data_IF_281701701873
#
_entry.id   IF_281701701873
#
_cell.length_a   1.000
_cell.length_b   1.000
_cell.length_c   1.000
_cell.angle_alpha   90.00
_cell.angle_beta   90.00
_cell.angle_gamma   90.00
#
_symmetry.space_group_name_H-M   'P 1'
#
loop_
_entity.id
_entity.type
_entity.pdbx_description
1 polymer ?
#
# COMPACT_ATOMS: atom_id res chain seq x y z
N UNK A 1 12.52 1.10 -6.70
CA UNK A 1 11.48 -0.09 -5.93
C UNK A 1 12.49 -0.10 -4.86
N UNK A 2 13.69 -0.80 -5.13
CA UNK A 2 14.45 -0.96 -3.82
C UNK A 2 15.00 0.04 -2.49
N UNK A 3 14.37 1.23 -2.94
CA UNK A 3 14.48 2.26 -1.61
C UNK A 3 13.24 2.71 -1.18
N UNK A 4 12.05 2.10 -1.89
CA UNK A 4 10.86 2.90 -1.96
C UNK A 4 10.43 1.96 -0.28
N UNK A 5 9.79 2.82 0.51
CA UNK A 5 9.51 1.83 1.90
C UNK A 5 7.61 2.40 1.67
N UNK A 6 6.88 2.96 0.33
CA UNK A 6 5.94 3.17 0.17
C UNK A 6 5.41 3.13 -0.82
N UNK A 7 4.31 2.16 -1.57
CA UNK A 7 3.21 2.65 -2.75
C UNK A 7 2.02 3.03 -2.61
N UNK A 8 1.26 3.37 -3.23
CA UNK A 8 -0.11 3.44 -4.02
C UNK A 8 -0.62 2.11 -5.34
N UNK A 9 -0.83 0.98 -4.75
CA UNK A 9 -1.46 -0.21 -6.09
C UNK A 9 -3.06 0.35 -6.51
N UNK A 10 -3.03 0.56 -7.44
CA UNK A 10 -4.80 0.41 -8.52
C UNK A 10 -4.72 -0.64 -9.03
N UNK A 11 -6.47 -0.61 -8.95
CA UNK A 11 -6.62 -1.88 -8.99
C UNK A 11 -7.95 -1.91 -9.16
N UNK A 12 -8.63 -2.43 -10.63
CA UNK A 12 -9.94 -2.24 -10.88
C UNK A 12 -10.96 -3.58 -11.10
N UNK A 13 -12.30 -3.47 -10.57
CA UNK A 13 -12.89 -4.57 -10.71
C UNK A 13 -13.37 -4.84 -12.03
N UNK A 14 -14.36 -5.82 -12.17
CA UNK A 14 -15.24 -6.17 -13.06
C UNK A 14 -16.13 -5.24 -14.18
N UNK A 15 -16.16 -4.15 -13.07
CA UNK A 15 -17.38 -3.52 -13.93
C UNK A 15 -16.70 -2.09 -14.07
N UNK A 16 -15.56 -1.92 -13.60
CA UNK A 16 -14.75 -0.96 -13.99
C UNK A 16 -14.16 0.06 -12.57
N UNK A 17 -15.00 0.02 -11.79
CA UNK A 17 -14.81 0.32 -10.73
C UNK A 17 -13.39 0.23 -9.81
N UNK A 18 -12.42 1.51 -9.77
CA UNK A 18 -11.35 1.63 -9.14
C UNK A 18 -10.86 1.57 -7.95
N UNK A 19 -10.18 0.95 -7.44
CA UNK A 19 -9.67 1.17 -5.76
C UNK A 19 -8.14 1.73 -5.87
N UNK A 20 -7.98 2.21 -4.80
CA UNK A 20 -6.08 2.89 -4.64
C UNK A 20 -5.81 2.69 -3.39
N UNK A 21 -5.29 1.77 -3.40
CA UNK A 21 -4.53 0.96 -1.61
C UNK A 21 -3.44 1.50 -1.18
N UNK A 22 -3.08 2.16 -0.42
CA UNK A 22 -2.01 2.33 0.10
C UNK A 22 -1.13 1.18 0.90
N UNK A 23 0.42 1.17 0.41
CA UNK A 23 0.70 -0.12 0.71
C UNK A 23 2.38 0.23 0.95
N UNK A 24 2.59 -0.24 2.43
CA UNK A 24 4.11 0.07 2.93
C UNK A 24 4.81 -1.26 4.06
N UNK A 25 6.26 -0.98 4.20
CA UNK A 25 6.93 -1.86 4.64
C UNK A 25 8.12 -1.24 4.56
N UNK A 26 9.32 -2.05 5.21
CA UNK A 26 10.72 -1.56 4.87
C UNK A 26 11.02 -1.49 3.55
N UNK A 27 12.33 -0.28 3.55
CA UNK A 27 12.75 -0.03 1.58
C UNK A 27 12.52 -1.67 1.07
N UNK A 28 12.56 -1.40 -0.12
CA UNK A 28 12.33 -2.70 -0.72
C UNK A 28 11.39 -3.65 -0.25
N UNK A 29 10.03 -3.45 0.21
CA UNK A 29 9.28 -4.09 0.98
C UNK A 29 8.28 -5.12 -0.31
N UNK A 30 8.57 -4.60 -1.94
CA UNK A 30 8.22 -5.15 -2.77
C UNK A 30 9.53 -5.47 -3.44
N UNK A 31 9.64 -6.92 -3.57
CA UNK A 31 10.80 -7.80 -4.32
C UNK A 31 10.88 -7.96 -5.64
N UNK A 32 12.02 -7.44 -6.32
CA UNK A 32 12.23 -7.41 -7.83
C UNK A 32 12.28 -8.86 -8.02
N UNK A 33 11.45 -10.11 -8.27
CA UNK A 33 12.06 -11.42 -8.36
C UNK A 33 12.48 -11.69 -9.73
N UNK A 34 12.34 -10.26 -10.81
CA UNK A 34 13.58 -10.98 -11.89
C UNK A 34 12.92 -9.40 -12.98
N UNK A 35 13.53 -9.50 -14.57
CA UNK A 35 13.33 -8.39 -14.81
C UNK A 35 11.83 -7.99 -15.26
N UNK A 36 11.16 -8.86 -15.11
CA UNK A 36 9.54 -8.69 -15.72
C UNK A 36 8.76 -8.90 -14.33
N UNK A 37 9.32 -8.92 -12.78
CA UNK A 37 8.88 -9.43 -12.07
C UNK A 37 8.75 -9.07 -10.62
N UNK A 38 7.50 -8.59 -10.09
CA UNK A 38 7.48 -7.97 -9.03
C UNK A 38 6.94 -8.73 -7.69
N UNK A 39 7.42 -8.59 -6.69
CA UNK A 39 6.44 -9.82 -5.35
C UNK A 39 6.00 -8.80 -4.43
N UNK A 40 4.80 -8.33 -4.16
CA UNK A 40 4.56 -7.51 -2.99
C UNK A 40 3.86 -8.79 -2.49
N UNK A 41 4.34 -8.93 -1.01
CA UNK A 41 3.69 -9.09 0.08
C UNK A 41 2.33 -8.60 1.33
N UNK A 42 1.72 -9.80 1.22
CA UNK A 42 0.33 -9.17 1.56
C UNK A 42 0.62 -9.04 3.29
N UNK A 43 0.24 -8.04 3.89
CA UNK A 43 0.88 -7.72 5.62
C UNK A 43 -0.75 -7.46 6.46
N UNK A 44 -0.87 -7.26 7.26
CA UNK A 44 -1.84 -7.21 7.89
C UNK A 44 -2.14 -6.03 8.19
N UNK A 45 -3.42 -5.56 7.72
CA UNK A 45 -3.67 -4.05 8.02
C UNK A 45 -5.54 -4.01 7.97
N UNK A 46 -5.61 -3.53 7.34
CA UNK A 46 -7.42 -2.72 7.57
C UNK A 46 -8.16 -4.15 6.89
N UNK A 47 -8.24 -5.28 7.12
CA UNK A 47 -8.88 -6.62 6.47
C UNK A 47 -9.43 -6.19 5.36
N UNK A 48 -9.36 -5.28 4.20
CA UNK A 48 -10.25 -5.16 2.81
C UNK A 48 -9.48 -5.59 1.98
N UNK A 49 -10.13 -6.43 1.29
CA UNK A 49 -9.08 -7.44 0.46
C UNK A 49 -9.85 -6.99 -0.61
N UNK A 50 -9.86 -5.62 -0.88
CA UNK A 50 -10.80 -4.78 -2.65
C UNK A 50 -9.61 -5.32 -3.41
N UNK A 51 -8.51 -4.81 -3.39
CA UNK A 51 -7.49 -4.94 -4.70
C UNK A 51 -7.05 -6.64 -5.17
N UNK A 52 -6.66 -7.13 -3.62
CA UNK A 52 -6.81 -8.65 -3.93
C UNK A 52 -8.62 -9.45 -4.61
N UNK A 53 -9.48 -8.59 -4.39
CA UNK A 53 -10.89 -9.32 -5.02
C UNK A 53 -10.95 -8.64 -6.47
N UNK A 54 -10.42 -7.55 -6.64
CA UNK A 54 -10.38 -7.18 -7.88
C UNK A 54 -9.18 -7.66 -9.13
N UNK A 55 -7.94 -7.92 -8.37
CA UNK A 55 -7.19 -9.30 -9.44
C UNK A 55 -7.99 -10.17 -9.26
N UNK A 56 -8.56 -11.24 -8.52
CA UNK A 56 -9.27 -12.40 -8.74
C UNK A 56 -10.31 -12.59 -9.69
N UNK A 57 -11.09 -11.42 -9.08
CA UNK A 57 -12.52 -11.23 -10.35
C UNK A 57 -12.32 -10.42 -11.31
N UNK A 58 -11.37 -10.27 -11.49
CA UNK A 58 -11.75 -8.63 -12.79
C UNK A 58 -10.47 -8.87 -13.95
N UNK A 59 -10.16 -8.06 -14.36
CA UNK A 59 -9.18 -7.70 -15.09
C UNK A 59 -7.56 -8.65 -15.14
N UNK A 60 -7.39 -8.36 -13.31
CA UNK A 60 -6.10 -8.44 -12.70
C UNK A 60 -5.21 -7.07 -13.60
N UNK A 61 -5.44 -6.02 -14.00
CA UNK A 61 -4.55 -5.62 -14.40
C UNK A 61 -4.42 -4.85 -13.05
N UNK A 62 -2.91 -4.37 -12.92
CA UNK A 62 -2.51 -3.48 -11.44
C UNK A 62 -1.58 -1.96 -12.50
N UNK A 63 -1.46 -1.00 -11.30
CA UNK A 63 -0.65 0.02 -11.71
C UNK A 63 -0.39 0.26 -10.13
N UNK A 64 1.13 0.91 -9.90
CA UNK A 64 1.64 1.16 -8.79
C UNK A 64 2.23 2.09 -8.77
N UNK A 65 2.45 3.16 -8.24
CA UNK A 65 3.24 4.22 -8.00
C UNK A 65 4.23 4.29 -6.83
N UNK A 66 5.45 4.17 -6.86
CA UNK A 66 6.46 4.31 -5.68
C UNK A 66 7.31 5.81 -5.33
N UNK A 67 6.80 6.01 -3.95
CA UNK A 67 7.66 6.85 -3.71
C UNK A 67 9.07 6.74 -2.94
N UNK A 68 9.85 7.78 -2.50
CA UNK A 68 10.80 7.48 -1.89
C UNK A 68 10.64 8.49 -1.27
N UNK A 69 11.19 9.12 0.27
CA UNK A 69 10.80 9.92 1.21
C UNK A 69 12.33 10.76 0.93
N UNK A 70 11.91 12.21 0.20
CA UNK A 70 12.88 13.31 -0.28
C UNK A 70 13.29 13.79 -1.39
N UNK A 71 12.43 12.26 -2.45
CA UNK A 71 13.03 11.97 -3.49
C UNK A 71 11.48 13.02 -4.42
N UNK A 72 11.37 13.81 -5.29
CA UNK A 72 9.94 14.17 -5.63
C UNK A 72 9.76 13.02 -7.28
N UNK A 73 10.88 12.64 -7.75
CA UNK A 73 10.32 11.91 -8.77
C UNK A 73 9.68 10.69 -8.77
N UNK A 74 8.91 9.91 -8.91
CA UNK A 74 8.08 8.96 -8.55
C UNK A 74 8.34 7.86 -10.04
N UNK A 75 8.28 6.38 -9.35
CA UNK A 75 8.26 5.55 -10.36
C UNK A 75 6.60 4.62 -10.52
N UNK A 76 6.54 4.33 -11.52
CA UNK A 76 5.07 3.55 -12.23
C UNK A 76 5.36 2.60 -12.85
N UNK A 77 4.96 1.73 -12.03
CA UNK A 77 4.64 0.66 -12.51
C UNK A 77 3.24 0.11 -12.67
N UNK A 78 3.38 -0.49 -14.25
CA UNK A 78 1.98 -0.97 -14.71
C UNK A 78 1.82 -2.38 -15.26
N UNK A 79 1.41 -3.54 -14.48
CA UNK A 79 1.76 -4.67 -15.60
C UNK A 79 0.18 -5.61 -15.03
N UNK A 80 0.51 -6.84 -14.99
CA UNK A 80 -0.80 -7.79 -14.64
C UNK A 80 -0.54 -8.75 -13.06
N UNK A 81 -1.75 -8.75 -12.24
CA UNK A 81 -1.23 -9.14 -10.88
C UNK A 81 -2.09 -11.05 -10.66
N UNK A 82 -1.32 -11.98 -10.02
CA UNK A 82 -1.81 -13.15 -9.91
C UNK A 82 -1.47 -13.06 -8.47
N UNK A 83 -2.29 -13.78 -7.33
CA UNK A 83 -2.59 -13.86 -6.31
C UNK A 83 -1.96 -15.37 -6.22
N UNK A 84 -0.85 -15.23 -4.75
CA UNK A 84 -0.35 -16.91 -4.73
C UNK A 84 -0.40 -17.22 -3.02
N UNK A 85 -0.47 -18.25 -3.06
CA UNK A 85 -0.31 -18.78 -1.14
C UNK A 85 0.96 -19.42 -1.49
N UNK A 86 1.53 -19.84 -2.12
CA UNK A 86 3.01 -20.44 -2.28
C UNK A 86 3.81 -20.35 -1.06
N UNK A 87 3.97 -21.38 -0.17
CA UNK A 87 4.34 -21.92 1.10
C UNK A 87 5.82 -21.27 1.56
N UNK A 88 6.70 -21.69 0.40
CA UNK A 88 8.59 -21.48 -0.23
C UNK A 88 8.92 -20.05 -0.12
N UNK A 89 7.69 -19.31 -1.03
CA UNK A 89 7.91 -18.05 -1.38
C UNK A 89 7.69 -17.05 -0.34
N UNK A 90 5.97 -17.53 0.20
CA UNK A 90 5.68 -16.73 1.67
C UNK A 90 6.59 -16.63 2.51
N UNK A 91 7.55 -17.83 3.24
CA UNK A 91 8.61 -18.15 4.04
C UNK A 91 9.88 -17.36 3.53
N UNK A 92 9.93 -17.27 2.35
CA UNK A 92 11.57 -16.45 1.88
C UNK A 92 10.77 -14.95 2.16
N UNK A 93 9.96 -14.69 2.49
CA UNK A 93 9.26 -12.77 2.85
C UNK A 93 9.27 -12.58 4.05
N UNK A 94 9.43 -13.04 4.93
CA UNK A 94 9.13 -13.40 6.61
C UNK A 94 9.59 -11.72 6.87
N UNK A 95 8.79 -10.75 7.58
CA UNK A 95 9.12 -9.29 7.79
C UNK A 95 8.27 -8.99 9.21
N UNK A 96 9.11 -8.41 10.32
CA UNK A 96 8.50 -8.05 11.33
C UNK A 96 8.53 -9.36 12.50
N UNK A 97 9.02 -11.00 11.84
CA UNK A 97 8.92 -12.08 12.16
C UNK A 97 7.69 -12.67 11.92
N UNK A 98 6.74 -12.58 11.05
CA UNK A 98 5.45 -12.63 10.27
C UNK A 98 5.77 -13.13 8.73
N UNK A 99 5.27 -14.48 8.35
CA UNK A 99 5.01 -14.69 6.71
C UNK A 99 4.20 -13.60 6.01
N UNK A 100 4.04 -13.09 5.12
CA UNK A 100 2.91 -12.38 4.63
C UNK A 100 1.34 -13.85 4.55
N UNK A 101 0.30 -13.10 4.17
CA UNK A 101 -1.08 -13.51 4.04
C UNK A 101 -1.02 -14.84 2.75
N UNK A 102 -0.03 -14.03 1.70
CA UNK A 102 -0.24 -13.96 0.13
C UNK A 102 0.46 -13.51 -0.24
N UNK A 103 0.98 -13.56 -1.48
CA UNK A 103 1.97 -12.52 -2.46
C UNK A 103 1.50 -12.75 -3.69
N UNK A 104 1.21 -11.01 -3.94
CA UNK A 104 1.11 -10.92 -5.62
C UNK A 104 2.22 -10.74 -6.34
N UNK A 105 2.15 -11.76 -7.04
CA UNK A 105 2.99 -11.64 -8.31
C UNK A 105 2.41 -10.17 -9.23
N UNK A 106 3.19 -9.72 -10.15
CA UNK A 106 2.85 -8.60 -10.82
C UNK A 106 4.22 -9.20 -12.10
N UNK A 107 3.57 -9.19 -12.88
CA UNK A 107 3.64 -9.63 -14.35
C UNK A 107 3.90 -7.98 -15.26
N UNK A 108 5.26 -7.39 -14.88
CA UNK A 108 5.29 -6.33 -15.05
C UNK A 108 5.38 -5.97 -16.96
N UNK A 109 4.74 -4.98 -17.55
CA UNK A 109 4.45 -4.52 -18.67
C UNK A 109 5.05 -3.34 -19.16
N UNK A 110 4.95 -2.73 -18.24
CA UNK A 110 5.42 -1.33 -18.33
C UNK A 110 6.50 -0.39 -17.41
N UNK A 111 7.04 0.07 -17.15
CA UNK A 111 7.69 1.15 -16.45
C UNK A 111 8.20 2.65 -16.70
N UNK A 112 7.91 3.54 -16.44
CA UNK A 112 8.58 5.12 -16.50
C UNK A 112 8.13 5.64 -15.18
N UNK A 113 9.41 6.36 -15.47
CA UNK A 113 9.51 7.43 -14.41
C UNK A 113 8.46 8.57 -14.81
N UNK A 114 7.62 9.50 -14.10
CA UNK A 114 6.78 10.05 -13.31
C UNK A 114 7.56 11.85 -12.93
N UNK A 115 7.63 12.97 -13.77
CA UNK A 115 8.54 14.51 -12.90
C UNK A 115 7.56 14.19 -11.59
N UNK A 116 8.57 14.82 -10.72
CA UNK A 116 8.30 15.68 -9.66
C UNK A 116 7.91 16.37 -9.21
N UNK A 117 7.51 17.48 -10.30
CA UNK A 117 6.64 18.64 -10.49
C UNK A 117 5.59 18.84 -9.55
N UNK A 118 4.56 17.82 -9.25
CA UNK A 118 3.64 17.35 -8.53
C UNK A 118 3.64 17.55 -6.92
N UNK A 119 4.60 17.05 -6.38
CA UNK A 119 5.65 16.70 -5.15
C UNK A 119 6.49 17.81 -4.63
N UNK A 120 7.09 18.78 -5.44
CA UNK A 120 7.53 19.80 -5.54
C UNK A 120 6.55 21.00 -5.03
N UNK A 121 5.47 21.11 -5.40
CA UNK A 121 3.95 21.95 -5.82
C UNK A 121 3.82 21.69 -4.27
N UNK A 122 3.55 20.47 -4.08
CA UNK A 122 2.96 20.64 -2.73
C UNK A 122 3.94 20.09 -1.39
N UNK A 123 4.96 20.92 -1.41
CA UNK A 123 6.29 20.41 -0.86
C UNK A 123 6.37 19.43 0.23
N UNK A 124 5.86 18.15 -0.48
CA UNK A 124 5.01 16.48 0.05
C UNK A 124 6.13 16.84 0.68
N UNK A 125 7.68 17.00 0.71
CA UNK A 125 8.52 16.04 1.88
C UNK A 125 9.14 17.37 2.59
N UNK A 126 8.83 18.70 3.12
CA UNK A 126 8.95 19.78 3.62
C UNK A 126 8.27 19.46 5.13
N UNK A 127 9.37 19.85 5.80
CA UNK A 127 8.47 19.66 7.26
C UNK A 127 7.71 20.70 7.27
N UNK A 128 7.72 21.81 6.70
CA UNK A 128 6.65 23.11 6.54
C UNK A 128 4.98 22.41 6.61
N UNK A 129 5.46 21.40 5.92
CA UNK A 129 4.03 20.68 5.02
C UNK A 129 3.12 20.31 6.34
N UNK A 130 3.97 19.59 7.51
CA UNK A 130 3.57 18.86 8.41
C UNK A 130 2.28 19.55 8.88
N UNK A 131 1.59 19.12 9.62
CA UNK A 131 0.22 19.20 10.17
C UNK A 131 0.69 18.54 11.40
N UNK A 132 -0.03 19.26 13.14
CA UNK A 132 -0.30 18.37 14.06
C UNK A 132 -1.09 17.35 13.59
N UNK A 133 -1.09 16.08 14.38
CA UNK A 133 -2.35 15.04 14.75
C UNK A 133 -3.42 15.68 15.13
N UNK A 134 -3.25 16.38 16.01
CA UNK A 134 -4.72 16.82 16.56
C UNK A 134 -5.98 17.71 16.03
N UNK A 135 -5.07 18.20 14.26
CA UNK A 135 -5.71 18.55 13.58
C UNK A 135 -7.19 17.76 12.80
N UNK A 136 -6.94 16.78 12.85
CA UNK A 136 -7.36 15.77 12.26
C UNK A 136 -8.26 14.77 13.51
N UNK A 137 -9.50 14.32 13.51
CA UNK A 137 -10.40 13.36 14.24
C UNK A 137 -9.76 12.21 14.12
N UNK A 138 -9.37 11.48 15.47
CA UNK A 138 -9.20 9.71 15.08
C UNK A 138 -10.21 9.54 14.31
N UNK A 139 -9.45 8.35 13.76
CA UNK A 139 -10.32 7.28 13.27
C UNK A 139 -11.53 6.59 13.70
N UNK A 140 -11.23 6.25 14.39
CA UNK A 140 -12.56 5.74 15.92
C UNK A 140 -13.55 6.97 15.59
N UNK A 141 -13.59 8.24 15.96
CA UNK A 141 -14.30 9.16 16.35
C UNK A 141 -15.15 9.15 14.41
N UNK A 142 -14.41 9.05 13.48
CA UNK A 142 -14.80 9.35 12.23
C UNK A 142 -16.15 8.26 12.29
N UNK A 143 -15.62 6.63 12.67
CA UNK A 143 -16.74 5.99 12.20
C UNK A 143 -17.75 6.27 12.86
N UNK A 144 -17.60 6.12 14.52
CA UNK A 144 -18.56 6.62 15.07
C UNK A 144 -19.34 8.21 15.14
N UNK A 145 -19.35 8.77 14.39
CA UNK A 145 -19.93 9.62 13.87
C UNK A 145 -20.86 9.56 12.45
N UNK A 146 -20.42 8.09 11.98
CA UNK A 146 -21.13 7.89 10.50
C UNK A 146 -21.95 7.06 10.41
N UNK A 147 -21.76 6.11 11.81
CA UNK A 147 -22.67 4.96 12.57
C UNK A 147 -22.73 4.89 13.45
N UNK A 148 -22.93 5.59 14.39
CA UNK A 148 -23.15 5.52 15.45
C UNK A 148 -22.88 4.12 16.53
N UNK A 149 -22.10 3.45 16.59
CA UNK A 149 -21.77 2.31 16.29
C UNK A 149 -20.36 2.44 17.68
N UNK A 150 -20.49 1.73 18.74
CA UNK A 150 -19.53 1.52 19.50
C UNK A 150 -19.46 2.96 20.41
N UNK A 151 -18.06 2.61 21.26
CA UNK A 151 -17.63 3.86 22.16
C UNK A 151 -16.19 4.33 21.37
N UNK A 152 -16.00 5.37 20.48
CA UNK A 152 -14.57 5.92 19.54
C UNK A 152 -13.25 5.72 20.44
N UNK A 153 -12.64 4.89 19.87
CA UNK A 153 -11.34 4.73 20.88
C UNK A 153 -10.51 5.68 20.78
N UNK A 154 -10.05 6.21 21.96
CA UNK A 154 -8.83 7.43 21.84
C UNK A 154 -7.86 7.57 20.28
N UNK A 155 -7.44 8.79 19.66
CA UNK A 155 -6.28 8.71 19.16
C UNK A 155 -5.00 7.57 19.50
N UNK A 156 -4.54 7.54 20.76
CA UNK A 156 -3.47 7.02 21.58
C UNK A 156 -3.97 5.27 21.84
N UNK A 157 -4.83 5.20 21.72
CA UNK A 157 -5.88 3.58 22.11
C UNK A 157 -5.18 3.16 20.45
N UNK A 158 -5.57 3.72 19.55
CA UNK A 158 -5.72 3.62 18.29
C UNK A 158 -4.25 3.28 17.20
N UNK A 159 -3.59 4.40 18.13
CA UNK A 159 -1.87 3.97 17.67
C UNK A 159 -1.11 2.87 18.05
N UNK A 160 -1.89 2.53 19.70
CA UNK A 160 -0.98 1.50 20.20
C UNK A 160 -1.70 0.59 19.88
N UNK A 161 -2.87 -0.05 19.12
CA UNK A 161 -3.36 -0.87 18.56
C UNK A 161 -2.54 -1.10 16.96
N UNK A 162 -2.46 -0.29 16.40
CA UNK A 162 -1.56 -0.74 15.03
C UNK A 162 -0.31 -1.12 15.62
N UNK A 163 0.70 -0.20 16.21
CA UNK A 163 1.91 -0.98 16.85
C UNK A 163 2.05 -2.39 16.84
N UNK A 164 1.03 -2.87 18.00
CA UNK A 164 1.10 -3.84 17.96
C UNK A 164 0.66 -5.34 16.38
N UNK A 165 -0.13 -4.71 15.46
CA UNK A 165 -0.13 -5.43 14.42
C UNK A 165 1.04 -5.20 13.54
N UNK A 166 1.63 -4.20 13.28
CA UNK A 166 2.81 -4.29 12.65
C UNK A 166 3.76 -5.70 12.88
#
# INVERSE_FOLDING_TARGET
IGMSPFCVLATSDSDGSVDASPRGGNPGFIHVGGPNLLLMPDRSGNNRIDSFRNIVEGSGFVHLIFFVPGIDETLRVGGKGNVTVDPELMASMVEFGKPPRAVLRIDVREVYFHCGKALMRSKLWSQDSHVARSVQPSIAEVIFEQTSMGTPDTQEEVEARYKTQL
#
